data_IF_965965892736
#
_entry.id   IF_965965892736
#
_cell.length_a   1.000
_cell.length_b   1.000
_cell.length_c   1.000
_cell.angle_alpha   90.00
_cell.angle_beta   90.00
_cell.angle_gamma   90.00
#
_symmetry.space_group_name_H-M   'P 1'
#
loop_
_entity.id
_entity.type
_entity.pdbx_description
1 polymer ?
#
# COMPACT_ATOMS: atom_id res chain seq x y z
N UNK A 1 -12.19 0.23 24.97
CA UNK A 1 -11.93 1.57 23.94
C UNK A 1 -11.81 0.27 22.93
N UNK A 2 -12.20 0.39 21.64
CA UNK A 2 -11.38 -0.49 20.25
C UNK A 2 -10.54 -0.56 19.74
N UNK A 3 -8.98 -1.24 19.76
CA UNK A 3 -7.98 -1.12 19.25
C UNK A 3 -8.16 -0.87 17.65
N UNK A 4 -7.00 -0.75 16.81
CA UNK A 4 -7.20 -1.37 15.63
C UNK A 4 -6.01 -1.62 15.44
N UNK A 5 -5.96 -2.79 14.57
CA UNK A 5 -4.85 -3.55 13.59
C UNK A 5 -4.64 -2.91 12.50
N UNK A 6 -3.45 -2.97 12.67
CA UNK A 6 -2.56 -2.31 11.41
C UNK A 6 -1.59 -2.90 10.61
N UNK A 7 -1.56 -3.50 9.63
CA UNK A 7 -0.28 -4.34 8.86
C UNK A 7 0.61 -2.80 7.97
N UNK A 8 1.40 -2.91 8.38
CA UNK A 8 2.73 -1.75 7.75
C UNK A 8 3.13 -2.94 6.85
N UNK A 9 3.02 -2.39 5.40
CA UNK A 9 3.72 -2.47 4.41
C UNK A 9 4.91 -1.82 4.14
N UNK A 10 6.29 -2.45 4.19
CA UNK A 10 7.46 -1.45 3.38
C UNK A 10 8.91 -2.30 3.61
N UNK A 11 9.77 -1.88 3.18
CA UNK A 11 10.77 -2.30 3.16
C UNK A 11 11.86 -2.36 4.92
N UNK A 12 12.69 -3.68 4.93
CA UNK A 12 13.00 -4.04 5.91
C UNK A 12 14.47 -3.51 5.53
N UNK A 13 15.12 -2.50 5.66
CA UNK A 13 16.43 -2.48 5.59
C UNK A 13 17.54 -3.30 4.50
N UNK A 14 18.43 -3.22 4.22
CA UNK A 14 19.26 -4.41 3.58
C UNK A 14 19.93 -4.77 4.67
N UNK A 15 20.43 -4.48 5.31
CA UNK A 15 20.94 -4.21 6.64
C UNK A 15 20.52 -4.43 8.39
N UNK A 16 19.32 -4.41 8.06
CA UNK A 16 18.26 -5.30 9.04
C UNK A 16 18.16 -6.56 9.39
N UNK A 17 18.67 -7.03 10.42
CA UNK A 17 18.34 -8.38 11.10
C UNK A 17 16.70 -8.86 11.13
N UNK A 18 16.34 -9.35 10.63
CA UNK A 18 15.02 -9.94 10.76
C UNK A 18 14.80 -10.43 12.22
N UNK A 19 13.96 -10.06 12.71
CA UNK A 19 13.47 -10.08 14.11
C UNK A 19 13.93 -9.29 15.40
N UNK A 20 15.18 -8.12 15.16
CA UNK A 20 15.75 -7.54 15.90
C UNK A 20 15.68 -6.05 15.99
N UNK A 21 14.93 -5.36 14.24
CA UNK A 21 14.38 -3.44 14.37
C UNK A 21 12.84 -3.67 14.18
N UNK A 22 11.95 -3.71 15.16
CA UNK A 22 10.37 -3.01 14.72
C UNK A 22 10.10 -1.69 15.03
N UNK A 23 10.64 -0.78 13.99
CA UNK A 23 10.51 -0.31 14.04
C UNK A 23 8.83 0.16 13.07
N UNK A 24 8.29 -0.70 13.18
CA UNK A 24 6.60 -1.06 12.82
C UNK A 24 6.03 -1.00 14.32
N UNK A 25 6.84 -1.29 15.53
CA UNK A 25 5.92 -1.09 16.49
C UNK A 25 5.91 0.59 17.42
N UNK A 26 7.45 0.76 16.83
CA UNK A 26 7.53 2.28 17.03
C UNK A 26 6.69 3.15 16.13
N UNK A 27 6.24 3.07 15.17
CA UNK A 27 6.00 3.14 13.76
C UNK A 27 4.16 3.42 14.75
N UNK A 28 3.72 2.18 14.92
CA UNK A 28 2.18 2.05 15.34
C UNK A 28 2.17 2.83 16.74
N UNK A 29 2.97 2.97 17.40
CA UNK A 29 2.91 3.24 19.16
C UNK A 29 2.54 5.33 18.42
N UNK A 30 3.56 6.26 17.66
CA UNK A 30 3.80 6.97 17.20
C UNK A 30 2.40 7.26 16.23
N UNK A 31 1.82 6.31 15.47
CA UNK A 31 0.40 6.32 14.72
C UNK A 31 -0.80 6.53 16.23
N UNK A 32 -0.79 5.57 17.23
CA UNK A 32 -1.80 5.63 17.99
C UNK A 32 -1.75 6.97 19.07
N UNK A 33 -0.91 8.10 18.87
CA UNK A 33 -1.32 9.63 19.17
C UNK A 33 -2.24 10.24 18.42
N UNK A 34 -1.82 10.23 17.25
CA UNK A 34 -3.18 10.75 16.16
C UNK A 34 -4.57 9.89 16.04
N UNK A 35 -4.36 8.82 16.18
CA UNK A 35 -5.58 7.80 16.01
C UNK A 35 -6.48 8.19 17.22
N UNK A 36 -5.89 8.82 18.15
CA UNK A 36 -6.84 8.39 19.50
C UNK A 36 -7.17 7.52 20.19
N UNK A 37 -6.78 5.84 19.72
CA UNK A 37 -6.88 4.17 19.99
C UNK A 37 -5.32 3.92 20.53
N UNK A 38 -4.98 2.74 20.81
CA UNK A 38 -4.17 1.94 20.59
C UNK A 38 -4.62 1.10 19.46
N UNK A 39 -2.74 1.72 18.61
CA UNK A 39 -2.82 1.11 17.19
C UNK A 39 -2.05 -0.53 17.78
N UNK A 40 -2.58 -1.47 16.95
CA UNK A 40 -1.21 -2.46 17.16
C UNK A 40 -0.66 -2.96 15.31
N UNK A 41 0.68 -2.89 15.71
CA UNK A 41 1.41 -3.57 14.48
C UNK A 41 0.80 -5.19 14.16
N UNK A 42 0.58 -5.27 13.33
CA UNK A 42 0.40 -7.09 12.65
C UNK A 42 1.55 -7.10 11.83
N UNK A 43 2.98 -7.78 12.61
CA UNK A 43 3.77 -8.07 11.91
C UNK A 43 3.89 -9.43 11.36
N UNK A 44 4.21 -9.52 9.98
CA UNK A 44 4.57 -10.88 9.48
C UNK A 44 5.76 -10.90 9.85
N UNK A 45 6.59 -10.62 10.13
CA UNK A 45 8.20 -11.17 10.29
C UNK A 45 8.07 -11.46 12.00
N UNK A 46 6.85 -11.53 13.15
CA UNK A 46 7.31 -11.90 14.36
C UNK A 46 7.19 -13.33 14.35
N UNK A 47 8.67 -13.28 15.52
CA UNK A 47 8.85 -14.33 15.46
C UNK A 47 8.62 -14.89 17.19
N UNK A 48 8.24 -15.92 17.91
CA UNK A 48 8.38 -16.75 19.18
C UNK A 48 9.33 -17.96 19.28
N UNK A 49 9.72 -17.83 20.94
CA UNK A 49 10.27 -18.77 21.28
C UNK A 49 10.01 -20.57 20.84
N UNK A 50 8.23 -20.44 20.59
CA UNK A 50 7.51 -21.57 20.18
C UNK A 50 7.19 -21.65 18.67
N UNK A 51 7.50 -20.49 18.07
CA UNK A 51 7.45 -20.37 16.91
C UNK A 51 8.62 -19.41 15.87
N UNK A 52 9.16 -20.22 14.86
CA UNK A 52 10.20 -19.60 14.23
C UNK A 52 9.21 -19.83 12.68
N UNK A 53 9.62 -18.83 12.03
CA UNK A 53 9.73 -18.43 10.61
C UNK A 53 10.13 -19.81 9.47
N UNK A 54 9.19 -20.49 8.91
CA UNK A 54 10.01 -21.11 7.72
C UNK A 54 10.14 -20.69 6.21
N UNK A 55 11.42 -20.01 6.55
CA UNK A 55 11.80 -18.83 5.24
C UNK A 55 11.84 -19.33 4.03
N UNK A 56 11.77 -20.61 4.02
CA UNK A 56 12.16 -21.43 2.70
C UNK A 56 10.67 -21.79 2.50
N UNK A 57 9.84 -21.86 3.09
CA UNK A 57 8.32 -22.42 2.42
C UNK A 57 7.73 -21.38 2.33
N UNK A 58 7.55 -20.47 0.49
CA UNK A 58 7.18 -19.64 -0.14
C UNK A 58 6.05 -19.58 0.11
N UNK A 59 5.17 -20.70 -0.28
CA UNK A 59 3.93 -20.46 0.15
C UNK A 59 3.31 -20.57 1.43
N UNK A 60 3.71 -21.02 2.49
CA UNK A 60 3.69 -20.65 4.01
C UNK A 60 3.90 -19.17 4.41
N UNK A 61 4.91 -18.64 3.83
CA UNK A 61 4.82 -17.07 4.06
C UNK A 61 4.22 -16.34 3.45
N UNK A 62 3.80 -16.33 2.00
CA UNK A 62 2.87 -15.82 1.29
C UNK A 62 1.50 -16.18 2.22
N UNK A 63 0.86 -16.68 2.46
CA UNK A 63 -0.05 -17.25 3.10
C UNK A 63 -0.26 -16.80 4.69
N UNK A 64 0.94 -16.61 5.11
CA UNK A 64 1.07 -15.74 6.23
C UNK A 64 0.71 -14.42 6.28
N UNK A 65 1.21 -13.44 5.44
CA UNK A 65 1.13 -12.38 5.07
C UNK A 65 -0.59 -11.92 4.38
N UNK A 66 -0.63 -12.58 3.97
CA UNK A 66 -2.30 -12.47 2.88
C UNK A 66 -3.43 -12.73 4.06
N UNK A 67 -3.12 -13.80 5.46
CA UNK A 67 -3.80 -13.99 6.43
C UNK A 67 -3.47 -12.75 7.68
N UNK A 68 -2.53 -12.33 7.63
CA UNK A 68 -2.52 -11.29 8.54
C UNK A 68 -3.31 -9.69 8.01
N UNK A 69 -2.88 -9.14 6.46
CA UNK A 69 -3.54 -8.42 5.84
C UNK A 69 -5.41 -8.27 5.77
N UNK A 70 -5.69 -9.66 5.78
CA UNK A 70 -7.51 -10.44 5.63
C UNK A 70 -7.55 -9.62 7.73
N UNK A 71 -6.31 -9.51 8.37
CA UNK A 71 -6.91 -9.89 9.65
C UNK A 71 -7.11 -8.26 10.46
N UNK A 72 -6.29 -7.75 9.54
CA UNK A 72 -5.75 -5.96 9.95
C UNK A 72 -7.05 -5.33 9.54
N UNK A 73 -7.31 -4.19 10.61
CA UNK A 73 -8.61 -2.81 10.31
C UNK A 73 -7.66 -2.09 9.08
N UNK A 74 -6.18 -2.32 8.90
CA UNK A 74 -6.09 -0.79 8.47
C UNK A 74 -4.49 -1.25 7.57
N UNK A 75 -4.40 -1.51 5.91
CA UNK A 75 -2.93 -1.65 5.47
C UNK A 75 -2.32 -0.26 5.55
N UNK A 76 -1.15 0.19 6.08
CA UNK A 76 -0.58 1.03 5.68
C UNK A 76 0.58 0.96 4.96
N UNK A 77 1.26 1.26 3.51
CA UNK A 77 2.36 1.16 2.75
C UNK A 77 3.01 2.56 3.04
N UNK A 78 4.63 2.17 3.32
CA UNK A 78 5.97 3.27 3.66
C UNK A 78 6.04 3.36 2.63
N UNK A 79 6.13 4.48 1.36
CA UNK A 79 6.30 4.67 0.34
C UNK A 79 7.98 5.99 0.91
N UNK A 80 8.44 5.76 1.14
CA UNK A 80 9.43 7.04 1.68
C UNK A 80 10.56 7.07 0.52
N UNK A 81 11.16 5.34 0.63
CA UNK A 81 12.37 5.34 -0.27
C UNK A 81 11.77 4.41 -1.61
N UNK A 82 11.60 2.86 -1.79
CA UNK A 82 11.25 2.19 -2.18
C UNK A 82 10.77 1.18 -2.19
N UNK A 83 9.38 0.32 -2.70
CA UNK A 83 8.39 -0.70 -2.44
C UNK A 83 8.96 -1.46 -2.99
N UNK A 84 9.22 -2.73 -1.81
CA UNK A 84 9.37 -3.94 -2.44
C UNK A 84 8.42 -4.64 -3.42
N UNK A 85 8.99 -5.93 -4.05
CA UNK A 85 8.22 -6.99 -4.97
C UNK A 85 6.53 -7.25 -4.30
N UNK A 86 6.75 -7.81 -2.84
CA UNK A 86 5.84 -8.03 -1.55
C UNK A 86 4.74 -6.58 -1.72
N UNK A 87 5.86 -5.89 -1.08
CA UNK A 87 4.68 -4.29 -0.40
C UNK A 87 3.92 -4.17 -1.54
N UNK A 88 4.43 -4.39 -3.42
CA UNK A 88 3.54 -3.79 -4.08
C UNK A 88 2.24 -4.65 -4.28
N UNK A 89 2.64 -6.20 -4.28
CA UNK A 89 1.60 -7.56 -4.20
C UNK A 89 0.67 -7.02 -2.81
N UNK A 90 1.14 -6.84 -1.72
CA UNK A 90 0.34 -6.78 -0.44
C UNK A 90 -0.61 -5.54 -0.40
N UNK A 91 -0.63 -4.39 -1.25
CA UNK A 91 -1.26 -3.13 -1.51
C UNK A 91 -2.83 -3.65 -2.51
N UNK A 92 -2.18 -4.61 -3.36
CA UNK A 92 -3.41 -5.35 -4.14
C UNK A 92 -3.85 -6.53 -3.56
N UNK A 93 -3.56 -7.10 -2.55
CA UNK A 93 -3.60 -7.76 -1.35
C UNK A 93 -4.67 -7.30 -0.39
N UNK A 94 -4.51 -6.17 -0.20
CA UNK A 94 -5.50 -5.68 0.73
C UNK A 94 -6.68 -4.76 0.12
N UNK A 95 -6.79 -5.06 -1.34
CA UNK A 95 -7.68 -4.25 -2.00
C UNK A 95 -8.51 -5.38 -2.40
N UNK A 96 -7.97 -6.89 -2.51
CA UNK A 96 -8.55 -8.22 -2.66
C UNK A 96 -9.77 -8.10 -1.46
N UNK A 97 -8.81 -8.09 -0.49
CA UNK A 97 -9.97 -7.66 1.15
C UNK A 97 -10.73 -6.34 1.64
N UNK A 98 -10.98 -5.71 0.55
CA UNK A 98 -11.15 -4.54 1.06
C UNK A 98 -10.94 -3.91 2.03
N UNK A 99 -9.59 -3.86 2.37
CA UNK A 99 -8.95 -3.17 3.64
C UNK A 99 -8.68 -1.69 3.04
N UNK A 100 -8.92 -0.75 4.47
CA UNK A 100 -8.53 0.66 3.97
C UNK A 100 -6.67 0.64 3.40
N UNK A 101 -6.60 1.34 2.47
CA UNK A 101 -5.13 1.11 1.89
C UNK A 101 -4.63 2.59 2.16
N UNK A 102 -4.00 3.02 2.86
CA UNK A 102 -2.99 4.68 3.07
C UNK A 102 -1.46 4.43 2.71
N UNK A 103 -0.99 5.15 1.87
CA UNK A 103 0.70 5.32 1.18
C UNK A 103 0.95 6.32 1.71
N UNK A 104 2.11 6.25 2.50
CA UNK A 104 3.09 7.55 3.32
C UNK A 104 3.82 7.91 2.16
N UNK A 105 3.63 9.08 1.39
CA UNK A 105 4.41 9.40 0.67
C UNK A 105 4.49 10.79 0.28
N UNK A 106 5.95 11.08 1.13
CA UNK A 106 6.18 12.63 1.42
C UNK A 106 6.22 13.26 -0.26
N UNK A 107 5.71 14.44 -0.26
CA UNK A 107 5.97 15.57 -1.10
C UNK A 107 7.58 15.73 -1.63
N UNK A 108 7.45 15.59 -2.90
CA UNK A 108 9.17 15.38 -3.60
C UNK A 108 9.83 13.96 -3.78
N UNK A 109 9.33 13.48 -2.91
CA UNK A 109 9.73 11.80 -3.22
C UNK A 109 9.44 10.91 -4.22
N UNK A 110 9.71 10.28 -3.98
CA UNK A 110 9.62 8.96 -5.26
C UNK A 110 8.35 8.78 -5.92
N UNK A 111 7.25 8.90 -4.98
CA UNK A 111 5.92 8.12 -5.44
C UNK A 111 4.89 9.52 -5.57
N UNK A 112 5.53 10.86 -5.35
CA UNK A 112 4.63 11.64 -4.99
C UNK A 112 5.64 13.31 -5.05
N UNK A 113 5.23 13.92 -6.06
CA UNK A 113 5.77 15.35 -6.33
C UNK A 113 4.96 16.05 -6.74
N UNK A 114 5.66 17.39 -6.17
CA UNK A 114 4.95 18.87 -7.07
C UNK A 114 5.51 18.81 -8.09
N UNK A 115 6.27 18.88 -9.01
CA UNK A 115 6.39 18.64 -10.61
C UNK A 115 7.11 17.22 -10.46
N UNK A 116 7.11 16.78 -11.85
CA UNK A 116 7.80 15.64 -12.81
C UNK A 116 7.85 15.98 -14.20
N UNK A 117 8.92 15.96 -14.68
CA UNK A 117 9.30 15.73 -16.36
C UNK A 117 8.92 14.48 -16.54
N UNK A 118 8.22 14.59 -17.52
CA UNK A 118 8.23 12.67 -18.62
C UNK A 118 7.70 12.94 -19.98
N UNK A 119 8.95 12.21 -20.49
CA UNK A 119 8.95 12.37 -22.20
C UNK A 119 9.19 14.27 -22.67
N UNK A 120 10.00 15.49 -21.88
CA UNK A 120 9.49 16.39 -21.95
C UNK A 120 8.26 17.17 -21.79
N UNK A 121 7.40 16.96 -21.09
CA UNK A 121 6.23 17.47 -20.60
C UNK A 121 6.60 17.52 -19.27
N UNK A 122 5.84 18.58 -18.95
CA UNK A 122 6.03 18.93 -17.02
C UNK A 122 4.47 18.42 -16.39
N UNK A 123 4.81 17.45 -15.59
CA UNK A 123 3.33 17.04 -15.15
C UNK A 123 3.13 17.84 -13.45
N UNK A 124 1.97 18.33 -12.92
CA UNK A 124 1.87 19.00 -11.75
C UNK A 124 1.23 18.20 -10.95
N UNK A 125 1.83 18.22 -9.47
CA UNK A 125 0.88 17.26 -8.55
C UNK A 125 0.75 15.24 -9.08
N UNK A 126 2.33 15.31 -9.54
CA UNK A 126 2.77 13.69 -10.15
C UNK A 126 2.41 13.06 -8.96
N UNK A 127 1.79 12.02 -8.92
CA UNK A 127 1.77 10.76 -8.01
C UNK A 127 1.94 9.67 -8.68
N UNK A 128 2.40 8.60 -8.32
CA UNK A 128 3.03 7.37 -8.93
C UNK A 128 1.64 6.46 -9.30
N UNK A 129 1.19 6.13 -10.81
CA UNK A 129 0.02 5.62 -10.37
C UNK A 129 -0.09 4.39 -9.64
N UNK A 130 1.42 3.08 -9.96
CA UNK A 130 0.90 1.98 -8.52
C UNK A 130 0.95 2.36 -7.74
N UNK A 131 0.35 4.14 -7.15
CA UNK A 131 0.34 3.91 -5.58
C UNK A 131 -0.84 4.79 -6.02
N UNK A 132 -1.44 5.95 -6.91
CA UNK A 132 -2.47 6.32 -6.65
C UNK A 132 -3.56 5.71 -6.98
N UNK A 133 -3.79 4.75 -7.42
CA UNK A 133 -4.90 3.98 -8.00
C UNK A 133 -5.13 2.87 -6.99
N UNK A 134 -4.30 2.10 -6.61
CA UNK A 134 -4.50 1.36 -5.08
C UNK A 134 -4.80 1.96 -3.99
N UNK A 135 -4.03 2.86 -3.12
CA UNK A 135 -4.37 3.47 -2.23
C UNK A 135 -5.29 4.37 -1.96
N UNK A 136 -6.41 4.51 -0.94
CA UNK A 136 -7.39 5.01 -0.84
C UNK A 136 -6.95 6.53 -0.14
N UNK A 137 -6.11 6.49 0.28
CA UNK A 137 -4.96 8.02 0.85
C UNK A 137 -3.94 7.98 0.44
N UNK A 138 -3.24 8.94 0.31
CA UNK A 138 -1.67 9.43 -0.01
C UNK A 138 -1.68 10.83 0.42
N UNK A 139 -0.63 10.53 1.92
CA UNK A 139 0.07 11.22 2.93
C UNK A 139 1.25 11.37 3.03
N UNK A 140 1.38 12.35 3.54
CA UNK A 140 2.82 12.92 3.64
C UNK A 140 3.92 12.42 4.64
N UNK A 141 2.80 11.93 5.96
CA UNK A 141 3.66 11.78 7.19
C UNK A 141 2.75 11.05 8.05
N UNK A 142 2.83 10.07 9.07
CA UNK A 142 2.49 9.45 9.78
C UNK A 142 1.18 10.21 11.06
N UNK A 143 1.03 11.28 10.97
CA UNK A 143 0.39 12.09 11.70
C UNK A 143 -1.11 12.08 10.45
N UNK A 144 -0.37 12.67 9.13
CA UNK A 144 -1.63 12.79 8.22
C UNK A 144 -2.60 11.23 7.97
N UNK A 145 -1.28 9.89 8.34
CA UNK A 145 -1.70 8.78 8.42
C UNK A 145 -3.03 8.59 9.43
N UNK A 146 -2.57 9.08 10.29
CA UNK A 146 -3.01 8.74 11.95
C UNK A 146 -4.89 9.73 11.61
N UNK A 147 -4.63 10.99 11.25
CA UNK A 147 -5.48 11.46 11.43
C UNK A 147 -6.30 10.88 10.26
N UNK A 148 -6.32 10.28 9.40
CA UNK A 148 -7.01 9.85 8.03
C UNK A 148 -7.55 8.47 9.01
N UNK A 149 -7.14 8.02 9.53
CA UNK A 149 -7.71 6.81 10.00
C UNK A 149 -8.43 6.92 11.23
N UNK A 150 -8.53 8.03 11.90
CA UNK A 150 -9.02 8.44 12.89
C UNK A 150 -10.68 8.83 12.00
N UNK A 151 -10.23 9.94 11.37
CA UNK A 151 -11.70 9.62 10.47
C UNK A 151 -12.40 8.85 10.03
N UNK A 152 -11.76 7.77 9.34
CA UNK A 152 -12.32 6.39 9.47
C UNK A 152 -13.00 5.57 10.13
N UNK A 153 -12.22 5.75 11.71
CA UNK A 153 -13.11 5.00 12.82
C UNK A 153 -14.42 5.59 13.15
N UNK A 154 -14.14 6.66 13.07
CA UNK A 154 -15.56 7.50 13.52
C UNK A 154 -16.78 7.36 12.46
N UNK A 155 -16.28 6.44 11.15
CA UNK A 155 -17.46 6.05 10.09
C UNK A 155 -17.83 7.46 9.64
N UNK A 156 -16.61 8.24 8.82
CA UNK A 156 -16.39 9.14 8.25
C UNK A 156 -16.22 8.49 6.62
N UNK A 157 -17.86 9.27 5.90
CA UNK A 157 -17.38 8.38 4.91
C UNK A 157 -16.10 8.46 3.87
N UNK A 158 -15.38 7.55 3.53
CA UNK A 158 -14.34 7.40 2.60
C UNK A 158 -14.88 6.27 2.03
N UNK A 159 -14.36 6.42 0.41
CA UNK A 159 -14.33 5.60 -0.43
C UNK A 159 -13.61 4.47 -0.55
N UNK A 160 -13.74 3.09 0.08
CA UNK A 160 -12.25 2.19 0.06
C UNK A 160 -12.78 1.58 -1.34
N UNK A 161 -11.76 1.46 -1.98
CA UNK A 161 -11.48 0.85 -3.19
C UNK A 161 -11.38 -0.47 -2.96
N UNK A 162 -12.02 -0.93 -3.98
CA UNK A 162 -11.71 -2.63 -3.90
C UNK A 162 -10.65 -3.17 -5.10
N UNK A 163 -10.80 -4.55 -5.11
CA UNK A 163 -9.59 -4.78 -6.34
C UNK A 163 -10.69 -4.81 -7.65
N UNK A 164 -11.68 -4.18 -7.71
CA UNK A 164 -12.20 -3.33 -9.04
C UNK A 164 -11.51 -2.29 -10.07
N UNK A 165 -10.58 -1.67 -8.84
CA UNK A 165 -9.65 -0.86 -9.60
C UNK A 165 -8.83 -1.32 -10.73
N UNK A 166 -8.46 -2.09 -11.25
CA UNK A 166 -8.21 -2.82 -11.99
C UNK A 166 -8.78 -3.13 -13.22
N UNK A 167 -10.17 -3.52 -13.31
CA UNK A 167 -11.33 -3.54 -14.38
C UNK A 167 -11.91 -1.93 -14.70
N UNK A 168 -12.14 -1.22 -13.48
CA UNK A 168 -12.13 0.48 -13.73
C UNK A 168 -11.11 0.98 -14.59
N UNK A 169 -9.60 0.54 -14.37
CA UNK A 169 -8.49 1.24 -14.87
C UNK A 169 -8.65 0.51 -16.17
N UNK A 170 -8.61 -0.71 -16.94
CA UNK A 170 -8.69 -1.16 -18.01
C UNK A 170 -9.36 -0.43 -18.58
N UNK A 171 -11.18 -0.30 -18.20
CA UNK A 171 -12.38 -0.11 -18.73
C UNK A 171 -11.94 1.81 -19.19
N UNK A 172 -11.23 2.34 -17.97
CA UNK A 172 -10.84 3.82 -18.47
C UNK A 172 -9.80 4.32 -19.59
N UNK A 173 -9.05 3.17 -19.02
CA UNK A 173 -7.99 3.11 -20.79
C UNK A 173 -8.49 2.79 -22.13
N UNK A 174 -9.21 1.70 -22.18
CA UNK A 174 -9.65 1.26 -23.18
C UNK A 174 -11.11 2.14 -24.49
N UNK A 175 -11.42 2.95 -23.24
CA UNK A 175 -12.56 4.33 -23.90
C UNK A 175 -11.82 4.96 -24.35
N UNK A 176 -10.28 5.31 -24.35
CA UNK A 176 -9.10 6.45 -24.89
C UNK A 176 -8.25 5.63 -25.65
N UNK A 177 -8.69 4.60 -25.85
CA UNK A 177 -7.03 3.71 -26.60
C UNK A 177 -7.05 3.57 -28.28
N UNK A 178 -8.34 4.41 -28.40
CA UNK A 178 -8.10 4.68 -30.36
C UNK A 178 -7.29 5.19 -30.48
N UNK A 179 -6.35 6.26 -29.56
CA UNK A 179 -5.25 7.36 -29.97
C UNK A 179 -3.88 6.41 -30.09
N UNK A 180 -3.97 5.27 -29.16
CA UNK A 180 -3.03 4.49 -28.72
C UNK A 180 -2.36 3.77 -30.09
N UNK A 181 -1.86 4.05 -30.76
CA UNK A 181 -1.18 2.99 -31.83
C UNK A 181 -0.45 2.05 -32.11
N UNK A 182 0.31 1.89 -30.76
CA UNK A 182 1.21 0.68 -29.91
C UNK A 182 0.27 -0.48 -30.01
N UNK A 183 -1.01 0.08 -29.26
CA UNK A 183 -1.82 -1.49 -28.89
C UNK A 183 -3.09 -1.28 -29.94
N UNK A 184 -3.31 -0.56 -30.60
CA UNK A 184 -3.95 -0.82 -32.42
C UNK A 184 -3.09 -2.03 -33.24
N UNK A 185 -2.18 -1.93 -33.37
CA UNK A 185 -1.03 -2.38 -34.21
C UNK A 185 -0.84 -4.09 -33.36
N UNK A 186 -1.10 -3.99 -32.12
CA UNK A 186 -1.20 -5.54 -31.35
C UNK A 186 -2.38 -5.95 -31.72
N UNK A 187 -3.41 -5.31 -31.70
CA UNK A 187 -4.74 -5.92 -32.10
C UNK A 187 -5.04 -6.56 -33.29
N UNK A 188 -4.46 -5.77 -34.33
CA UNK A 188 -4.59 -6.66 -35.68
C UNK A 188 -3.71 -7.73 -35.81
N UNK A 189 -2.58 -7.88 -34.66
CA UNK A 189 -1.86 -8.89 -35.03
C UNK A 189 -2.41 -10.41 -34.21
N UNK A 190 -3.77 -9.99 -33.31
CA UNK A 190 -4.09 -10.56 -32.29
C UNK A 190 -4.85 -11.74 -32.95
N UNK A 191 -6.15 -11.10 -34.07
CA UNK A 191 -7.06 -11.44 -34.25
C UNK A 191 -6.69 -12.14 -35.99
N UNK A 192 -5.71 -12.21 -36.15
CA UNK A 192 -5.40 -13.15 -37.52
C UNK A 192 -4.79 -14.57 -36.82
#
# INVERSE_FOLDING_TARGET
MKQIYVYVAGKVSKESVFGTHDWRDAFCLALSRHVHVPVINVDPTKESETFLLPETDAQFIFGRDCTLIQMADVVIVNLTDDISVGGSQEMLIAKYYQKPLVGIAPLGGKFYKSQKEIGGRVHTDWKHPFVAVPCDAIVEDEREAGEWIAKWAKGEKQSIKTLSILDESIAYYTSRAEQDAYVQLLKDSYDE
#
